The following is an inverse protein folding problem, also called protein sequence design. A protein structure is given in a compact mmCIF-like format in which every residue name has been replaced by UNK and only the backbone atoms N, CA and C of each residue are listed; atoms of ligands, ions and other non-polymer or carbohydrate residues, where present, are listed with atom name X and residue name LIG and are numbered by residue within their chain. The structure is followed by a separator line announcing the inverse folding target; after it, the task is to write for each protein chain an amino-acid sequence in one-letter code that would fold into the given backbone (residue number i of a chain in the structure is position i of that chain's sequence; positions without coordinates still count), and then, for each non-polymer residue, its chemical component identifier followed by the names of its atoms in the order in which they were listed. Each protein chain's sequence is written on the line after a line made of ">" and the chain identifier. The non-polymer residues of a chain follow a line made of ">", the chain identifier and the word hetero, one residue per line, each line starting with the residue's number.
data_IF_141163001429
#
_entry.id   IF_141163001429
#
_cell.length_a   1.000
_cell.length_b   1.000
_cell.length_c   1.000
_cell.angle_alpha   90.00
_cell.angle_beta   90.00
_cell.angle_gamma   90.00
#
_symmetry.space_group_name_H-M   'P 1'
#
loop_
_entity.id
_entity.type
_entity.pdbx_description
1 polymer ?
#
# COMPACT_ATOMS: atom_id res chain seq x y z
N UNK A 1 -52.41 -1.02 3.29
CA UNK A 1 -52.40 -2.01 4.82
C UNK A 1 -52.68 -1.58 5.99
N UNK A 2 -53.68 -2.00 6.80
CA UNK A 2 -54.48 -1.43 7.46
C UNK A 2 -53.33 -1.04 9.00
N UNK A 3 -54.33 -0.20 9.95
CA UNK A 3 -53.59 0.22 11.27
C UNK A 3 -53.47 -1.14 12.14
N UNK A 4 -54.50 -2.16 12.17
CA UNK A 4 -54.85 -2.94 13.25
C UNK A 4 -53.44 -3.95 12.67
N UNK A 5 -53.32 -4.36 10.95
CA UNK A 5 -52.48 -4.84 10.76
C UNK A 5 -50.70 -4.47 11.05
N UNK A 6 -50.64 -3.15 11.66
CA UNK A 6 -49.41 -2.41 12.02
C UNK A 6 -49.06 -2.52 13.53
N UNK A 7 -50.49 -2.68 14.15
CA UNK A 7 -50.64 -2.57 15.66
C UNK A 7 -50.17 -3.91 16.30
N UNK A 8 -51.00 -5.34 15.26
CA UNK A 8 -50.43 -6.61 15.97
C UNK A 8 -49.67 -6.88 15.43
N UNK A 9 -48.35 -6.44 14.25
CA UNK A 9 -47.16 -6.65 13.68
C UNK A 9 -46.08 -6.24 15.16
N UNK A 10 -46.65 -4.96 15.70
CA UNK A 10 -46.06 -4.37 16.88
C UNK A 10 -46.04 -4.92 17.94
N UNK A 11 -47.50 -5.48 18.18
CA UNK A 11 -47.19 -6.19 19.55
C UNK A 11 -46.65 -7.80 19.16
N UNK A 12 -46.50 -8.34 18.07
CA UNK A 12 -45.83 -9.48 17.82
C UNK A 12 -44.19 -9.44 18.06
N UNK A 13 -43.81 -8.19 17.67
CA UNK A 13 -42.48 -8.00 17.61
C UNK A 13 -42.01 -7.75 19.13
N UNK A 14 -42.80 -7.02 19.67
CA UNK A 14 -42.55 -6.58 21.77
C UNK A 14 -42.75 -7.71 21.84
N UNK A 15 -43.72 -8.74 21.97
CA UNK A 15 -43.32 -10.37 22.88
C UNK A 15 -42.28 -11.22 22.52
N UNK A 16 -41.40 -10.79 20.65
CA UNK A 16 -40.23 -12.13 20.47
C UNK A 16 -39.31 -10.91 21.08
N UNK A 17 -39.27 -9.83 21.34
CA UNK A 17 -38.14 -9.25 22.36
C UNK A 17 -38.17 -9.62 23.34
N UNK A 18 -39.62 -9.38 24.22
CA UNK A 18 -39.37 -10.48 25.43
C UNK A 18 -38.57 -11.50 25.68
N UNK A 19 -39.46 -12.32 24.68
CA UNK A 19 -38.92 -13.61 24.76
C UNK A 19 -37.60 -14.56 24.92
N UNK A 20 -36.58 -13.22 24.06
CA UNK A 20 -35.29 -13.53 23.56
C UNK A 20 -34.16 -12.52 24.64
N UNK A 21 -34.84 -11.54 25.08
CA UNK A 21 -34.53 -10.86 26.59
C UNK A 21 -34.46 -11.86 27.60
N UNK A 22 -35.30 -13.21 27.53
CA UNK A 22 -35.79 -13.58 29.07
C UNK A 22 -34.93 -14.98 28.35
N UNK A 23 -34.66 -15.78 27.25
CA UNK A 23 -34.19 -16.25 27.09
C UNK A 23 -32.43 -16.09 27.49
N UNK A 24 -31.92 -17.56 27.84
CA UNK A 24 -30.06 -17.49 28.55
C UNK A 24 -29.47 -17.59 27.19
N UNK A 25 -27.82 -17.30 27.14
CA UNK A 25 -27.11 -17.71 26.05
C UNK A 25 -27.43 -18.72 25.43
N UNK A 26 -27.21 -19.92 26.41
CA UNK A 26 -27.20 -21.62 26.17
C UNK A 26 -28.66 -22.01 25.61
N UNK A 27 -29.28 -21.39 26.05
CA UNK A 27 -30.71 -21.49 25.07
C UNK A 27 -30.78 -21.20 24.02
N UNK A 28 -30.51 -19.99 23.54
CA UNK A 28 -29.96 -19.49 22.48
C UNK A 28 -29.15 -20.27 21.39
N UNK A 29 -28.34 -20.47 22.05
CA UNK A 29 -26.94 -21.56 21.48
C UNK A 29 -28.11 -23.15 20.74
N UNK A 30 -28.84 -23.88 22.23
CA UNK A 30 -29.32 -24.92 22.06
C UNK A 30 -30.09 -24.55 20.77
N UNK A 31 -31.02 -23.47 20.39
CA UNK A 31 -32.36 -23.42 19.24
C UNK A 31 -31.15 -23.68 18.15
N UNK A 32 -30.06 -22.60 18.08
CA UNK A 32 -29.43 -22.24 16.67
C UNK A 32 -29.12 -23.94 16.19
N UNK A 33 -28.35 -24.91 17.58
CA UNK A 33 -27.85 -25.82 17.27
C UNK A 33 -28.87 -26.83 16.90
N UNK A 34 -30.16 -26.66 17.11
CA UNK A 34 -31.07 -27.62 16.63
C UNK A 34 -31.46 -27.63 15.12
N UNK A 35 -31.42 -26.08 15.03
CA UNK A 35 -31.58 -25.34 13.15
C UNK A 35 -30.15 -25.86 12.48
N UNK A 36 -28.70 -26.66 12.80
CA UNK A 36 -28.35 -26.62 12.27
C UNK A 36 -27.15 -25.94 12.33
N UNK A 37 -27.06 -25.03 12.77
CA UNK A 37 -26.60 -23.52 12.65
C UNK A 37 -25.31 -23.80 13.65
N UNK A 38 -24.06 -23.59 13.74
CA UNK A 38 -22.81 -23.39 14.62
C UNK A 38 -22.92 -22.55 14.60
N UNK A 39 -23.21 -21.12 16.08
CA UNK A 39 -22.64 -19.98 15.72
C UNK A 39 -20.95 -19.65 15.70
N UNK A 40 -20.04 -20.70 16.34
CA UNK A 40 -18.40 -20.69 16.04
C UNK A 40 -18.39 -20.46 14.59
N UNK A 41 -18.74 -21.66 14.12
CA UNK A 41 -18.40 -21.58 13.01
C UNK A 41 -19.10 -20.73 11.72
N UNK A 42 -20.07 -20.25 11.82
CA UNK A 42 -20.59 -18.83 11.29
C UNK A 42 -19.81 -17.65 11.60
N UNK A 43 -19.27 -17.12 12.73
CA UNK A 43 -18.28 -16.14 13.42
C UNK A 43 -16.76 -16.06 12.67
N UNK A 44 -16.58 -17.52 12.72
CA UNK A 44 -15.43 -17.52 11.85
C UNK A 44 -15.31 -17.65 10.30
N UNK A 45 -16.62 -18.39 9.38
CA UNK A 45 -16.70 -17.57 8.17
C UNK A 45 -16.94 -15.94 7.46
N UNK A 46 -17.33 -14.96 9.35
CA UNK A 46 -18.14 -14.33 8.59
C UNK A 46 -16.01 -13.23 9.07
N UNK A 47 -15.33 -13.89 10.11
CA UNK A 47 -14.19 -13.10 10.13
C UNK A 47 -13.18 -13.41 8.96
N UNK A 48 -13.45 -14.98 8.39
CA UNK A 48 -12.26 -15.33 6.93
C UNK A 48 -12.75 -14.33 5.96
N UNK A 49 -14.21 -13.78 5.69
CA UNK A 49 -14.38 -13.07 4.52
C UNK A 49 -14.25 -11.77 4.94
N UNK A 50 -14.31 -11.14 6.01
CA UNK A 50 -13.83 -9.68 6.54
C UNK A 50 -12.45 -9.46 5.86
N UNK A 51 -11.44 -10.43 6.32
CA UNK A 51 -10.11 -10.33 6.06
C UNK A 51 -9.15 -10.18 4.87
N UNK A 52 -10.62 -11.62 3.81
CA UNK A 52 -10.18 -11.09 2.72
C UNK A 52 -11.06 -9.88 1.58
N UNK A 53 -12.11 -9.37 2.24
CA UNK A 53 -12.39 -7.88 1.93
C UNK A 53 -11.40 -6.72 2.14
N UNK A 54 -10.77 -6.81 3.52
CA UNK A 54 -9.69 -5.94 3.78
C UNK A 54 -8.49 -6.39 2.68
N UNK A 55 -8.28 -7.00 2.83
CA UNK A 55 -6.73 -7.40 2.03
C UNK A 55 -7.03 -7.23 0.35
N UNK A 56 -8.44 -7.22 0.37
CA UNK A 56 -8.60 -6.83 -1.63
C UNK A 56 -8.78 -5.26 -1.55
N UNK A 57 -9.24 -4.32 -0.38
CA UNK A 57 -9.21 -2.89 -0.26
C UNK A 57 -7.84 -2.54 -0.37
N UNK A 58 -7.07 -2.88 1.07
CA UNK A 58 -5.42 -2.36 0.58
C UNK A 58 -4.85 -2.58 -0.18
N UNK A 59 -5.00 -3.59 -0.80
CA UNK A 59 -4.33 -4.18 -2.56
C UNK A 59 -4.77 -3.09 -3.39
N UNK A 60 -6.24 -2.76 -4.02
CA UNK A 60 -6.67 -1.64 -4.67
C UNK A 60 -5.73 -0.49 -4.09
N UNK A 61 -5.94 0.08 -2.66
CA UNK A 61 -5.81 1.44 -2.54
C UNK A 61 -3.99 1.51 -2.92
N UNK A 62 -3.20 0.15 -2.79
CA UNK A 62 -1.89 0.74 -2.81
C UNK A 62 -1.92 0.29 -4.00
N UNK A 63 -2.44 0.07 -5.02
CA UNK A 63 -2.40 -0.36 -6.76
C UNK A 63 -2.61 1.67 -7.28
N UNK A 64 -4.13 1.94 -6.63
CA UNK A 64 -4.14 3.06 -6.92
C UNK A 64 -3.17 4.00 -6.74
N UNK A 65 -2.92 4.35 -5.29
CA UNK A 65 -1.38 5.19 -5.01
C UNK A 65 -0.15 4.93 -6.00
N UNK A 66 0.07 3.91 -6.36
CA UNK A 66 1.12 3.65 -7.50
C UNK A 66 0.76 3.97 -8.47
N UNK A 67 -0.24 3.88 -8.88
CA UNK A 67 -0.48 4.77 -10.27
C UNK A 67 -0.25 5.70 -10.25
N UNK A 68 -1.13 7.25 -9.25
CA UNK A 68 -1.00 8.11 -8.75
C UNK A 68 0.21 8.74 -8.57
N UNK A 69 1.72 8.13 -8.28
CA UNK A 69 2.92 8.34 -8.48
C UNK A 69 3.45 7.94 -9.67
N UNK A 70 3.02 7.48 -10.69
CA UNK A 70 4.03 7.26 -11.69
C UNK A 70 2.91 8.36 -12.58
N UNK A 71 1.87 8.57 -12.43
CA UNK A 71 1.44 9.94 -12.85
C UNK A 71 2.41 11.49 -12.55
N UNK A 72 2.51 11.58 -11.15
CA UNK A 72 3.62 12.76 -10.78
C UNK A 72 4.65 13.00 -11.24
N UNK A 73 5.53 12.00 -11.31
CA UNK A 73 7.20 11.73 -11.78
C UNK A 73 7.30 12.30 -13.21
N UNK A 74 7.25 13.23 -13.51
CA UNK A 74 7.74 13.80 -14.58
C UNK A 74 8.89 12.87 -15.34
N UNK A 75 9.15 12.49 -16.56
CA UNK A 75 10.50 12.25 -16.51
C UNK A 75 11.18 13.42 -16.61
N UNK A 76 12.22 13.73 -15.44
CA UNK A 76 13.36 14.48 -15.67
C UNK A 76 14.05 14.69 -16.88
N UNK A 77 13.78 15.32 -18.04
CA UNK A 77 14.70 15.17 -19.05
C UNK A 77 15.91 16.17 -18.20
N UNK A 78 16.57 15.53 -17.67
CA UNK A 78 17.98 16.09 -17.49
C UNK A 78 18.43 16.50 -18.74
N UNK A 79 18.72 17.43 -19.46
CA UNK A 79 19.24 17.32 -20.54
C UNK A 79 20.87 16.97 -19.92
N UNK A 80 21.27 15.40 -20.31
CA UNK A 80 22.35 14.98 -19.94
C UNK A 80 23.30 15.28 -20.79
N UNK A 81 24.44 15.95 -19.94
CA UNK A 81 25.50 16.29 -20.08
C UNK A 81 26.57 15.16 -21.35
N UNK A 82 27.13 15.53 -21.87
CA UNK A 82 27.59 14.52 -22.78
C UNK A 82 28.68 13.40 -22.33
N UNK A 83 28.55 12.23 -22.55
CA UNK A 83 29.11 11.14 -21.34
C UNK A 83 30.96 11.86 -21.10
N UNK A 84 31.97 12.43 -21.73
CA UNK A 84 32.54 12.90 -21.44
C UNK A 84 32.66 14.15 -19.97
N UNK A 85 31.40 14.56 -20.24
CA UNK A 85 31.58 15.63 -19.06
C UNK A 85 30.86 15.31 -18.15
N UNK A 86 30.22 14.10 -17.87
CA UNK A 86 29.68 12.85 -17.06
C UNK A 86 30.98 12.57 -16.33
N UNK A 87 31.81 11.91 -17.35
CA UNK A 87 33.18 11.52 -16.27
C UNK A 87 34.07 12.21 -15.76
N UNK A 88 33.88 13.47 -16.25
CA UNK A 88 34.48 14.86 -15.65
C UNK A 88 33.98 14.78 -14.46
N UNK A 89 32.53 15.32 -14.14
CA UNK A 89 31.99 15.47 -12.95
C UNK A 89 31.83 14.18 -11.89
N UNK A 90 31.90 12.78 -12.62
CA UNK A 90 32.09 11.59 -11.50
C UNK A 90 33.50 11.93 -10.66
N UNK A 91 34.75 12.43 -11.82
CA UNK A 91 36.34 12.40 -11.27
C UNK A 91 36.17 13.70 -10.02
N UNK A 92 35.47 14.44 -10.46
CA UNK A 92 35.40 15.61 -9.24
C UNK A 92 35.40 14.90 -8.06
N UNK A 93 33.23 14.80 -8.29
CA UNK A 93 32.97 13.72 -7.16
C UNK A 93 33.71 13.08 -5.95
N UNK A 94 34.15 12.40 -6.82
CA UNK A 94 35.92 11.27 -5.91
C UNK A 94 36.44 11.81 -5.81
N UNK A 95 37.74 12.91 -6.18
CA UNK A 95 38.46 14.23 -5.86
C UNK A 95 38.07 14.66 -4.56
N UNK A 96 36.86 14.91 -4.24
CA UNK A 96 36.53 16.02 -3.24
C UNK A 96 35.81 15.47 -2.32
N UNK A 97 35.30 13.57 -2.38
CA UNK A 97 35.22 12.27 -1.73
C UNK A 97 35.74 10.95 -1.98
N UNK A 98 36.57 10.81 -1.66
CA UNK A 98 37.47 9.04 -1.80
C UNK A 98 36.78 7.95 -1.34
N UNK A 99 35.67 8.51 -0.58
CA UNK A 99 35.12 7.69 0.08
C UNK A 99 33.88 6.92 -0.69
N UNK A 100 33.60 7.59 -1.35
CA UNK A 100 32.51 7.61 -2.56
C UNK A 100 33.39 6.96 -3.59
N UNK A 101 34.46 7.03 -4.01
CA UNK A 101 35.54 6.71 -5.00
C UNK A 101 35.56 5.10 -4.47
N UNK A 102 35.69 5.21 -3.43
CA UNK A 102 35.99 3.59 -3.32
C UNK A 102 34.52 2.39 -3.37
N UNK A 103 33.62 3.03 -2.74
CA UNK A 103 32.01 2.71 -2.66
C UNK A 103 31.91 2.23 -4.03
N UNK A 104 32.11 3.41 -5.21
CA UNK A 104 31.56 3.14 -5.98
C UNK A 104 32.92 1.79 -7.16
N UNK A 105 33.83 2.06 -6.92
CA UNK A 105 35.04 1.40 -7.67
C UNK A 105 34.71 -0.16 -7.30
N UNK A 106 33.81 -0.92 -7.78
CA UNK A 106 33.95 -2.69 -7.48
C UNK A 106 35.10 -3.00 -8.66
N UNK A 107 36.18 -3.18 -8.75
CA UNK A 107 37.37 -3.74 -9.34
C UNK A 107 37.55 -3.32 -10.71
N UNK A 108 36.48 -3.28 -11.73
CA UNK A 108 35.92 -3.68 -12.61
C UNK A 108 36.09 -1.86 -13.78
N UNK A 109 36.51 -1.98 -14.46
CA UNK A 109 35.86 -1.12 -15.50
C UNK A 109 34.25 -0.89 -15.81
N UNK A 110 33.95 0.25 -15.56
CA UNK A 110 32.66 -0.06 -15.53
C UNK A 110 32.03 0.87 -17.21
N UNK A 111 31.41 0.16 -17.64
CA UNK A 111 31.36 0.71 -19.31
C UNK A 111 30.32 2.04 -19.13
N UNK A 112 30.39 2.50 -20.05
CA UNK A 112 29.69 3.71 -20.78
C UNK A 112 28.00 3.79 -19.96
N UNK A 113 27.36 2.98 -19.92
CA UNK A 113 26.11 2.94 -19.26
C UNK A 113 25.80 2.80 -17.75
N UNK A 114 27.04 2.16 -16.97
CA UNK A 114 27.22 2.19 -15.88
C UNK A 114 27.58 3.38 -15.69
N UNK A 115 28.61 4.36 -15.84
CA UNK A 115 28.82 5.31 -15.44
C UNK A 115 27.62 6.52 -15.92
N UNK A 116 26.78 6.42 -17.19
CA UNK A 116 25.15 6.87 -16.42
C UNK A 116 24.46 6.78 -15.56
N UNK A 117 24.21 5.57 -15.19
CA UNK A 117 23.72 5.46 -14.22
C UNK A 117 23.99 5.95 -12.74
N UNK A 118 25.73 5.56 -12.41
CA UNK A 118 26.37 6.31 -11.64
C UNK A 118 26.36 7.54 -11.76
N UNK A 119 26.07 8.61 -12.50
CA UNK A 119 25.81 10.06 -12.59
C UNK A 119 24.45 10.31 -11.79
N UNK A 120 23.47 9.78 -12.43
CA UNK A 120 22.51 9.87 -11.76
C UNK A 120 22.27 9.52 -10.68
N UNK A 121 22.42 8.22 -10.29
CA UNK A 121 22.66 7.81 -8.24
C UNK A 121 23.59 9.53 -7.80
N UNK A 122 24.42 10.08 -7.91
CA UNK A 122 25.15 10.67 -7.36
C UNK A 122 24.78 12.17 -7.68
N UNK A 123 24.21 12.36 -8.37
CA UNK A 123 22.99 13.52 -8.75
C UNK A 123 21.94 13.27 -7.42
N UNK A 124 21.27 12.21 -7.81
CA UNK A 124 19.91 12.04 -6.54
C UNK A 124 20.72 11.91 -5.32
N UNK A 125 21.89 11.89 -4.86
CA UNK A 125 22.54 11.74 -3.63
C UNK A 125 22.38 13.24 -3.24
N UNK A 126 22.43 14.14 -4.36
CA UNK A 126 23.08 15.52 -3.89
C UNK A 126 24.66 16.01 -4.09
N UNK A 127 25.67 15.10 -4.25
CA UNK A 127 26.93 14.89 -4.29
C UNK A 127 27.43 15.82 -5.63
N UNK A 128 26.90 15.74 -6.61
CA UNK A 128 27.20 16.10 -7.84
C UNK A 128 25.41 16.93 -7.87
N UNK A 129 25.91 18.96 -7.92
CA UNK A 129 24.92 19.88 -8.33
C UNK A 129 24.86 19.86 -9.64
N UNK A 130 23.14 19.64 -10.12
CA UNK A 130 22.84 19.23 -11.74
C UNK A 130 22.58 21.17 -11.75
N UNK A 131 22.75 21.79 -11.22
CA UNK A 131 23.16 23.32 -11.61
C UNK A 131 24.24 23.34 -12.84
N UNK A 132 23.99 23.04 -14.25
CA UNK A 132 24.79 24.11 -14.79
C UNK A 132 24.97 25.29 -14.10
N UNK A 133 26.23 25.97 -13.73
CA UNK A 133 26.83 27.01 -13.96
C UNK A 133 26.23 27.99 -15.51
N UNK A 134 24.93 28.18 -15.26
CA UNK A 134 24.85 29.30 -16.74
C UNK A 134 25.56 30.46 -16.04
N UNK A 135 26.70 30.90 -16.70
CA UNK A 135 26.87 32.37 -16.79
C UNK A 135 25.61 33.56 -16.67
#
# INVERSE_FOLDING_TARGET
>A
MTNEFQKTLAAVRALALKDLEAASDEDIRTELAAEGIDPDQLAASIAVSLDDVLASSLRQQAAAAKVAMQIHTPPKKLLRPTLDRIKERIARAFAADPQLATAFREGGRQSNADLETLYDDLVLMGKISDTDDVC
#
